data_IF_516957877274
#
_entry.id   IF_516957877274
#
_cell.length_a   1.000
_cell.length_b   1.000
_cell.length_c   1.000
_cell.angle_alpha   90.00
_cell.angle_beta   90.00
_cell.angle_gamma   90.00
#
_symmetry.space_group_name_H-M   'P 1'
#
loop_
_entity.id
_entity.type
_entity.pdbx_description
1 polymer ?
#
# COMPACT_ATOMS: atom_id res chain seq x y z
N UNK A 1 4.22 -8.84 -16.66
CA UNK A 1 2.94 -9.42 -16.00
C UNK A 1 2.91 -8.91 -14.82
N UNK A 2 1.50 -8.30 -14.32
CA UNK A 2 1.32 -7.79 -13.04
C UNK A 2 1.31 -9.44 -12.15
N UNK A 3 1.80 -9.53 -11.26
CA UNK A 3 2.23 -10.82 -10.69
C UNK A 3 1.59 -10.20 -9.31
N UNK A 4 0.27 -10.44 -9.66
CA UNK A 4 -0.67 -9.79 -8.37
C UNK A 4 -1.02 -10.67 -7.05
N UNK A 5 0.37 -11.27 -6.77
CA UNK A 5 0.29 -12.33 -5.61
C UNK A 5 -0.17 -11.76 -4.02
N UNK A 6 -0.67 -12.52 -3.34
CA UNK A 6 -1.65 -11.43 -2.53
C UNK A 6 -0.72 -11.53 -1.33
N UNK A 7 -0.10 -12.23 -1.36
CA UNK A 7 1.21 -12.24 -0.03
C UNK A 7 2.44 -10.89 -0.58
N UNK A 8 2.20 -10.17 0.34
CA UNK A 8 3.00 -8.70 -0.22
C UNK A 8 4.29 -8.78 0.28
N UNK A 9 4.28 -9.84 1.26
CA UNK A 9 5.72 -10.26 1.75
C UNK A 9 6.65 -11.09 0.83
N UNK A 10 5.87 -11.73 -0.38
CA UNK A 10 6.39 -12.47 -1.57
C UNK A 10 7.09 -11.55 -2.58
N UNK A 11 8.37 -11.67 -2.94
CA UNK A 11 8.60 -10.93 -3.63
C UNK A 11 8.53 -8.94 -3.38
N UNK A 12 8.63 -8.74 -2.36
CA UNK A 12 8.33 -7.36 -1.70
C UNK A 12 9.78 -6.41 -2.52
N UNK A 13 10.77 -7.11 -2.28
CA UNK A 13 12.18 -6.42 -2.60
C UNK A 13 12.61 -5.34 -1.56
N UNK A 14 13.51 -4.94 -2.25
CA UNK A 14 14.23 -3.48 -1.33
C UNK A 14 14.38 -2.32 -2.47
N UNK A 15 13.61 -2.12 -3.54
CA UNK A 15 13.93 -1.21 -4.09
C UNK A 15 14.94 -1.23 -5.17
N UNK A 16 16.16 -1.77 -5.20
CA UNK A 16 17.50 -1.69 -5.77
C UNK A 16 17.06 -2.68 -7.25
N UNK A 17 16.22 -3.43 -7.39
CA UNK A 17 16.11 -4.53 -8.10
C UNK A 17 15.67 -3.84 -9.21
N UNK A 18 16.14 -5.07 -10.52
CA UNK A 18 15.74 -4.18 -11.74
C UNK A 18 14.01 -4.44 -12.61
N UNK A 19 13.82 -5.57 -11.75
CA UNK A 19 12.26 -6.00 -11.82
C UNK A 19 11.60 -7.03 -11.28
N UNK A 20 10.19 -7.16 -11.50
CA UNK A 20 9.84 -8.37 -10.76
C UNK A 20 9.54 -8.24 -9.31
N UNK A 21 9.94 -7.02 -8.75
CA UNK A 21 9.48 -6.97 -7.06
C UNK A 21 8.76 -5.90 -6.83
N UNK A 22 7.52 -6.15 -6.34
CA UNK A 22 6.67 -5.04 -5.93
C UNK A 22 6.42 -3.57 -5.35
N UNK A 23 7.83 -3.56 -4.42
CA UNK A 23 8.33 -2.06 -4.76
C UNK A 23 8.92 -1.36 -5.62
N UNK A 24 9.76 -2.46 -6.14
CA UNK A 24 10.63 -1.82 -7.38
C UNK A 24 9.66 -1.28 -8.10
N UNK A 25 8.69 -2.00 -8.60
CA UNK A 25 7.75 -1.78 -9.72
C UNK A 25 7.18 -0.84 -9.53
N UNK A 26 6.78 -0.42 -8.23
CA UNK A 26 5.87 0.65 -7.33
C UNK A 26 7.19 1.96 -7.41
N UNK A 27 8.11 1.82 -7.26
CA UNK A 27 8.83 2.90 -7.28
C UNK A 27 8.62 3.20 -8.79
N UNK A 28 9.67 2.47 -9.98
CA UNK A 28 9.07 2.87 -11.19
C UNK A 28 8.06 3.48 -12.00
N UNK A 29 7.12 3.07 -11.28
CA UNK A 29 5.80 3.88 -11.47
C UNK A 29 5.21 4.69 -11.49
N UNK A 30 5.91 5.77 -10.33
CA UNK A 30 5.99 6.50 -9.21
C UNK A 30 6.88 7.79 -10.23
N UNK A 31 8.07 7.09 -10.46
CA UNK A 31 9.27 7.75 -11.39
C UNK A 31 9.01 8.39 -12.81
N UNK A 32 8.03 7.04 -13.54
CA UNK A 32 7.81 7.18 -14.51
C UNK A 32 6.41 8.45 -14.68
N UNK A 33 5.95 8.76 -13.97
CA UNK A 33 4.80 9.75 -14.08
C UNK A 33 4.06 9.44 -15.05
N UNK A 34 3.52 8.17 -15.28
CA UNK A 34 2.41 7.87 -16.66
C UNK A 34 1.25 7.45 -15.79
N UNK A 35 1.31 7.39 -14.61
CA UNK A 35 0.04 6.87 -14.27
C UNK A 35 -0.61 8.03 -13.33
N UNK A 36 -2.04 8.79 -13.37
CA UNK A 36 -2.47 9.63 -12.33
C UNK A 36 -2.36 9.43 -11.01
N UNK A 37 -2.27 7.80 -10.84
CA UNK A 37 -2.60 7.66 -9.40
C UNK A 37 -1.66 6.25 -8.94
N UNK A 38 -1.12 6.02 -8.55
CA UNK A 38 -0.81 4.83 -8.14
C UNK A 38 -1.07 3.96 -6.76
N UNK A 39 -1.08 2.91 -7.18
CA UNK A 39 -2.14 2.44 -5.48
C UNK A 39 -1.19 0.73 -5.60
N UNK A 40 -1.28 0.53 -4.48
CA UNK A 40 -0.32 -1.00 -3.90
C UNK A 40 -1.52 -1.90 -2.95
N UNK A 41 -0.93 -3.46 -3.32
CA UNK A 41 -1.89 -4.25 -2.86
C UNK A 41 -1.13 -5.74 -2.23
N UNK A 42 -2.00 -6.38 -1.14
CA UNK A 42 -2.95 -6.05 -0.01
C UNK A 42 -2.24 -6.14 1.11
N UNK A 43 -2.99 -4.85 2.04
CA UNK A 43 -2.12 -5.40 3.36
C UNK A 43 -2.88 -6.04 4.42
N UNK A 44 -2.40 -7.24 5.01
CA UNK A 44 -2.85 -8.18 5.87
C UNK A 44 -2.39 -7.46 7.45
N UNK A 45 -2.62 -7.93 8.46
CA UNK A 45 -3.53 -7.86 9.86
C UNK A 45 -0.78 -8.27 9.75
N UNK A 46 0.04 -7.21 11.19
CA UNK A 46 0.99 -7.86 11.27
C UNK A 46 2.15 -7.56 10.03
N UNK A 47 1.52 -6.34 8.87
CA UNK A 47 2.33 -6.04 7.71
C UNK A 47 2.76 -4.77 7.91
N UNK A 48 2.59 -3.94 8.44
CA UNK A 48 2.59 -2.72 9.36
C UNK A 48 3.89 -2.44 8.73
N UNK A 49 5.04 -2.97 8.82
CA UNK A 49 6.32 -2.16 7.97
C UNK A 49 6.72 -2.42 6.68
N UNK A 50 5.26 -2.75 6.31
CA UNK A 50 5.30 -2.82 4.29
C UNK A 50 4.50 -1.75 4.35
N UNK A 51 3.57 -1.56 5.18
CA UNK A 51 2.69 -0.04 4.61
C UNK A 51 3.64 1.13 4.81
N UNK A 52 4.29 1.28 6.00
CA UNK A 52 5.27 2.22 6.05
C UNK A 52 6.27 2.61 4.83
N UNK A 53 6.76 1.45 4.60
CA UNK A 53 7.61 1.60 3.34
C UNK A 53 6.90 2.08 2.16
N UNK A 54 5.86 1.35 1.64
CA UNK A 54 4.86 1.89 0.81
C UNK A 54 4.28 3.52 0.77
N UNK A 55 3.54 3.87 1.96
CA UNK A 55 3.31 5.04 1.93
C UNK A 55 5.05 6.12 2.10
N UNK A 56 5.55 5.58 2.82
CA UNK A 56 6.57 6.60 2.66
C UNK A 56 7.13 6.86 0.99
N UNK A 57 7.24 5.54 0.22
CA UNK A 57 7.41 6.03 -1.37
C UNK A 57 6.59 6.79 -2.08
N UNK A 58 5.27 7.33 -1.43
CA UNK A 58 4.44 8.22 -1.59
C UNK A 58 3.18 7.30 -2.86
N UNK A 59 3.02 6.32 -2.47
CA UNK A 59 1.57 5.64 -2.96
C UNK A 59 0.80 6.62 -2.67
N UNK A 60 -0.57 6.58 -4.02
CA UNK A 60 -1.13 7.62 -3.85
C UNK A 60 -2.39 7.13 -2.44
N UNK A 61 -2.65 5.74 -2.48
CA UNK A 61 -3.46 4.56 -2.18
C UNK A 61 -3.18 3.31 -1.88
N UNK A 62 -3.83 2.37 -1.01
CA UNK A 62 -3.00 0.94 -0.01
C UNK A 62 -4.98 0.44 0.06
N UNK A 63 -4.72 -0.39 -0.62
CA UNK A 63 -5.75 -1.65 -0.71
C UNK A 63 -5.10 -2.17 0.75
N UNK A 64 -6.36 -2.65 1.56
CA UNK A 64 -6.46 -3.48 2.63
C UNK A 64 -7.39 -4.45 2.92
N UNK A 65 -7.04 -5.69 3.08
CA UNK A 65 -7.96 -7.00 3.09
C UNK A 65 -7.36 -8.15 3.15
N UNK A 66 -8.07 -9.08 4.26
CA UNK A 66 -8.05 -10.50 4.11
C UNK A 66 -8.53 -11.42 3.34
N UNK A 67 -7.61 -12.02 2.32
CA UNK A 67 -8.33 -13.29 1.53
C UNK A 67 -9.30 -14.13 1.60
N UNK A 68 -8.89 -14.64 2.93
CA UNK A 68 -9.83 -15.96 3.32
C UNK A 68 -11.34 -15.49 4.46
N UNK A 69 -11.94 -14.14 4.10
CA UNK A 69 -12.55 -14.22 5.34
C UNK A 69 -13.28 -13.22 4.47
N UNK A 70 -14.92 -13.06 4.04
CA UNK A 70 -15.84 -12.81 3.84
C UNK A 70 -16.37 -11.15 5.28
N UNK A 71 -16.52 -10.16 4.04
CA UNK A 71 -17.08 -8.69 4.50
C UNK A 71 -16.54 -8.50 5.70
N UNK A 72 -16.51 -8.77 6.92
CA UNK A 72 -16.02 -8.66 8.10
C UNK A 72 -14.69 -9.28 9.11
N UNK A 73 -13.67 -9.08 9.69
CA UNK A 73 -12.68 -10.22 10.01
C UNK A 73 -12.48 -9.00 10.91
N UNK A 74 -11.48 -9.67 12.09
CA UNK A 74 -11.03 -8.74 13.35
C UNK A 74 -9.90 -7.73 12.70
N UNK A 75 -9.09 -9.04 11.60
CA UNK A 75 -7.81 -8.32 11.09
C UNK A 75 -7.98 -7.25 9.20
N UNK A 76 -9.54 -7.20 9.23
CA UNK A 76 -9.49 -5.86 8.35
C UNK A 76 -9.72 -4.68 9.39
N UNK A 77 -9.97 -4.94 10.41
CA UNK A 77 -10.31 -4.07 11.39
C UNK A 77 -9.23 -3.79 11.60
N UNK A 78 -8.14 -4.22 12.25
CA UNK A 78 -6.64 -4.06 12.74
C UNK A 78 -6.03 -3.40 11.83
N UNK A 79 -5.98 -3.84 10.52
CA UNK A 79 -5.25 -3.41 9.22
C UNK A 79 -5.79 -1.87 9.30
N UNK A 80 -6.74 -1.45 8.88
CA UNK A 80 -7.10 -0.45 8.83
C UNK A 80 -7.09 1.06 9.90
N UNK A 81 -7.07 0.36 11.65
CA UNK A 81 -6.81 0.79 12.14
C UNK A 81 -4.76 1.27 12.52
N UNK A 82 -4.40 0.61 12.00
CA UNK A 82 -3.13 0.46 11.68
C UNK A 82 -2.54 1.51 10.40
N UNK A 83 -3.47 1.60 9.55
CA UNK A 83 -3.18 2.38 8.49
C UNK A 83 -3.43 4.12 9.12
N UNK A 84 -4.40 3.94 9.90
CA UNK A 84 -4.96 5.60 10.38
C UNK A 84 -4.27 5.74 11.14
N UNK A 85 -3.68 5.13 11.91
CA UNK A 85 -3.04 5.65 13.28
C UNK A 85 -1.16 5.88 12.49
N UNK A 86 -1.25 5.18 11.08
CA UNK A 86 0.33 5.50 10.50
C UNK A 86 -0.40 7.18 10.00
N UNK A 87 -1.30 7.51 9.11
CA UNK A 87 -1.32 8.57 8.81
C UNK A 87 -1.66 9.30 9.76
N UNK A 88 -2.19 9.45 11.23
CA UNK A 88 -2.50 10.14 11.51
C UNK A 88 -0.88 10.93 12.81
N UNK A 89 -0.15 10.14 12.56
CA UNK A 89 1.82 9.68 12.80
C UNK A 89 2.64 11.05 11.93
N UNK A 90 2.21 10.92 10.65
CA UNK A 90 2.30 11.42 9.77
C UNK A 90 1.31 12.39 8.89
N UNK A 91 0.87 13.15 9.97
CA UNK A 91 -0.02 13.83 9.55
C UNK A 91 0.35 15.06 8.51
N UNK A 92 1.60 15.76 8.77
CA UNK A 92 2.81 16.99 7.85
C UNK A 92 2.69 16.34 6.54
N UNK A 93 2.75 14.72 5.84
CA UNK A 93 2.85 14.90 4.37
C UNK A 93 1.79 14.19 4.24
N UNK A 94 0.70 13.38 5.00
CA UNK A 94 -0.40 12.39 4.68
C UNK A 94 -1.72 12.49 5.13
N UNK A 95 -2.52 12.57 4.74
CA UNK A 95 -4.40 12.28 5.19
C UNK A 95 -4.98 11.64 4.31
N UNK A 96 -5.66 11.03 5.09
CA UNK A 96 -6.64 10.20 4.59
C UNK A 96 -7.57 11.11 3.49
N UNK A 97 -7.70 10.42 2.16
CA UNK A 97 -8.60 10.87 1.04
C UNK A 97 -9.81 11.24 1.30
N UNK A 98 -10.50 12.64 0.98
CA UNK A 98 -11.97 12.83 1.03
C UNK A 98 -12.79 13.17 0.31
N UNK A 99 -13.90 13.37 -0.19
CA UNK A 99 -14.55 13.98 -1.14
C UNK A 99 -13.63 15.25 -1.85
N UNK A 100 -12.76 15.89 -1.93
CA UNK A 100 -12.40 17.05 -2.22
C UNK A 100 -11.60 16.59 -3.21
N UNK A 101 -10.95 15.55 -2.95
CA UNK A 101 -9.63 14.86 -3.22
C UNK A 101 -9.89 14.18 -4.77
N UNK A 102 -11.42 14.24 -5.30
CA UNK A 102 -11.97 13.37 -6.50
C UNK A 102 -12.15 13.92 -7.27
N UNK A 103 -11.89 15.76 -7.42
CA UNK A 103 -11.20 16.93 -8.54
C UNK A 103 -10.83 16.38 -10.08
#
# INVERSE_FOLDING_TARGET
MSDGYYNLQFEFGNCIENKNYSYTELRQAMEEMKFGKVLSWTLATGQERYADRLLLLGVHGLIYGFKAAHYDHGDKRAAIRAIKAWVDKHSDTHRIANKEDVS
#
